data_IF_333929226923
#
_entry.id   IF_333929226923
#
_cell.length_a   1.000
_cell.length_b   1.000
_cell.length_c   1.000
_cell.angle_alpha   90.00
_cell.angle_beta   90.00
_cell.angle_gamma   90.00
#
_symmetry.space_group_name_H-M   'P 1'
#
loop_
_entity.id
_entity.type
_entity.pdbx_description
1 polymer ?
#
# COMPACT_ATOMS: atom_id res chain seq x y z
N UNK A 1 17.44 -22.49 16.52
CA UNK A 1 16.30 -22.82 15.82
C UNK A 1 16.51 -21.37 15.26
N UNK A 2 15.85 -21.40 13.67
CA UNK A 2 16.07 -20.18 13.05
C UNK A 2 14.87 -18.92 13.54
N UNK A 3 15.07 -18.17 13.08
CA UNK A 3 14.12 -16.97 13.36
C UNK A 3 12.75 -17.17 12.89
N UNK A 4 11.62 -16.85 13.24
CA UNK A 4 10.15 -17.01 12.90
C UNK A 4 9.29 -15.81 12.80
N UNK A 5 8.27 -15.88 12.27
CA UNK A 5 7.62 -14.85 11.85
C UNK A 5 6.68 -14.79 13.07
N UNK A 6 7.04 -13.48 14.14
CA UNK A 6 5.72 -13.09 15.26
C UNK A 6 4.80 -11.80 14.67
N UNK A 7 5.71 -10.67 13.89
CA UNK A 7 5.35 -10.12 13.55
C UNK A 7 5.33 -9.52 12.30
N UNK A 8 4.11 -8.98 11.36
CA UNK A 8 4.76 -9.19 9.92
C UNK A 8 3.71 -7.75 9.85
N UNK A 9 4.33 -6.85 9.27
CA UNK A 9 4.01 -5.55 9.02
C UNK A 9 2.97 -5.63 7.59
N UNK A 10 1.49 -5.62 7.94
CA UNK A 10 1.17 -5.65 6.32
C UNK A 10 1.18 -4.48 5.51
N UNK A 11 1.79 -3.39 6.18
CA UNK A 11 1.98 -2.02 5.66
C UNK A 11 3.24 -1.40 5.61
N UNK A 12 4.25 -1.27 5.05
CA UNK A 12 5.10 -0.56 5.07
C UNK A 12 5.57 0.35 3.83
N UNK A 13 6.44 1.22 3.32
CA UNK A 13 6.52 1.99 2.85
C UNK A 13 8.58 2.09 1.91
N UNK A 14 8.44 2.15 0.49
CA UNK A 14 9.69 2.77 0.02
C UNK A 14 10.44 3.71 -0.33
N UNK A 15 10.42 4.62 0.91
CA UNK A 15 10.56 5.77 0.75
C UNK A 15 11.83 5.97 0.34
N UNK A 16 13.11 5.39 -1.11
CA UNK A 16 14.35 5.86 -1.16
C UNK A 16 14.26 6.94 -2.21
N UNK A 17 15.43 7.82 -2.12
CA UNK A 17 14.97 8.84 -3.77
C UNK A 17 15.05 7.74 -5.00
N UNK A 18 14.65 8.37 -6.57
CA UNK A 18 14.40 7.71 -7.66
C UNK A 18 15.69 6.96 -8.36
N UNK A 19 16.82 7.12 -7.74
CA UNK A 19 17.96 7.32 -8.80
C UNK A 19 18.49 5.93 -8.59
N UNK A 20 18.04 4.77 -7.43
CA UNK A 20 18.14 3.49 -7.50
C UNK A 20 17.30 3.03 -8.58
N UNK A 21 16.19 3.39 -9.21
CA UNK A 21 15.68 2.77 -10.36
C UNK A 21 16.12 3.30 -11.88
N UNK A 22 16.81 4.39 -11.58
CA UNK A 22 17.47 4.83 -13.37
C UNK A 22 18.25 3.90 -13.93
N UNK A 23 18.82 2.98 -13.68
CA UNK A 23 19.90 1.71 -14.41
C UNK A 23 18.51 0.71 -14.92
N UNK A 24 17.65 0.44 -15.11
CA UNK A 24 16.31 0.14 -15.41
C UNK A 24 15.53 0.82 -16.29
N UNK A 25 15.66 2.07 -16.61
CA UNK A 25 14.41 2.72 -17.40
C UNK A 25 15.68 2.73 -18.27
N UNK A 26 15.12 2.32 -19.90
CA UNK A 26 15.40 2.43 -21.41
C UNK A 26 16.20 3.80 -21.40
N UNK A 27 17.96 3.67 -21.93
CA UNK A 27 18.53 4.71 -22.53
C UNK A 27 17.58 6.10 -22.89
N UNK A 28 16.94 5.84 -23.79
CA UNK A 28 16.05 6.67 -24.49
C UNK A 28 15.16 7.41 -23.47
N UNK A 29 15.10 6.97 -22.44
CA UNK A 29 13.88 7.53 -21.93
C UNK A 29 14.44 8.49 -20.07
N UNK A 30 15.59 8.01 -20.30
CA UNK A 30 15.97 8.04 -18.95
C UNK A 30 16.45 9.61 -18.56
N UNK A 31 16.17 10.23 -19.51
CA UNK A 31 16.34 12.15 -19.77
C UNK A 31 15.01 12.55 -18.98
N UNK A 32 13.89 11.70 -19.07
CA UNK A 32 12.45 11.95 -18.62
C UNK A 32 12.02 11.32 -17.62
N UNK A 33 12.92 10.44 -16.99
CA UNK A 33 12.40 9.82 -15.64
C UNK A 33 12.61 10.54 -14.44
N UNK A 34 11.84 10.17 -13.18
CA UNK A 34 11.60 10.82 -12.37
C UNK A 34 13.54 11.11 -12.02
N UNK A 35 13.94 12.43 -10.87
CA UNK A 35 15.25 12.60 -10.65
C UNK A 35 15.28 13.87 -9.39
N UNK A 36 16.40 13.08 -8.42
CA UNK A 36 15.97 13.85 -7.21
C UNK A 36 16.38 15.66 -7.36
N UNK A 37 15.95 16.55 -6.94
CA UNK A 37 16.26 17.91 -7.02
C UNK A 37 16.81 18.34 -5.80
N UNK A 38 17.49 19.12 -5.43
CA UNK A 38 17.85 20.22 -4.37
C UNK A 38 16.47 21.43 -4.68
N UNK A 39 15.54 21.72 -3.73
CA UNK A 39 14.43 22.79 -3.88
C UNK A 39 15.25 24.08 -3.29
N UNK A 40 14.79 25.33 -4.00
CA UNK A 40 15.18 26.42 -2.75
C UNK A 40 15.17 26.39 -1.87
N UNK A 41 14.01 25.75 -1.00
CA UNK A 41 13.65 25.32 0.48
C UNK A 41 15.04 25.20 1.35
N UNK A 42 15.60 24.29 0.49
CA UNK A 42 16.96 23.51 0.89
C UNK A 42 15.95 21.54 1.29
N UNK A 43 15.21 21.68 0.86
CA UNK A 43 14.32 20.15 0.88
C UNK A 43 14.19 19.54 -0.07
N UNK A 44 14.69 18.27 -0.57
CA UNK A 44 14.70 17.37 -1.48
C UNK A 44 13.35 17.56 -2.02
N UNK A 45 13.14 17.53 -3.78
CA UNK A 45 12.13 17.17 -4.60
C UNK A 45 12.47 16.33 -5.91
N UNK A 46 11.39 16.26 -6.62
CA UNK A 46 11.36 15.18 -7.51
C UNK A 46 10.98 15.97 -8.45
N UNK A 47 11.95 16.10 -9.98
CA UNK A 47 12.12 16.21 -11.28
C UNK A 47 11.08 15.08 -12.25
N UNK A 48 9.75 15.50 -12.56
CA UNK A 48 9.21 15.17 -13.39
C UNK A 48 8.80 15.13 -14.95
N UNK A 49 9.43 14.55 -16.32
CA UNK A 49 8.73 15.93 -17.16
C UNK A 49 9.04 16.98 -17.53
N UNK A 50 10.35 17.62 -16.72
CA UNK A 50 10.84 19.21 -16.51
C UNK A 50 9.95 19.79 -15.55
N UNK A 51 9.09 19.13 -15.16
CA UNK A 51 8.24 19.81 -13.87
C UNK A 51 8.72 19.24 -12.53
N UNK A 52 8.96 19.86 -11.66
CA UNK A 52 9.71 20.22 -10.15
C UNK A 52 8.01 19.71 -8.92
N UNK A 53 8.19 18.46 -8.58
CA UNK A 53 7.21 18.20 -7.51
C UNK A 53 8.09 19.21 -6.15
N UNK A 54 7.28 19.97 -5.11
CA UNK A 54 7.41 21.07 -5.10
C UNK A 54 7.57 20.39 -3.08
N UNK A 55 7.80 19.04 -3.06
CA UNK A 55 8.07 18.27 -1.85
C UNK A 55 8.61 17.09 -2.50
N UNK A 56 9.41 16.25 -1.93
CA UNK A 56 9.91 14.70 -1.84
C UNK A 56 8.56 13.62 -1.83
N UNK A 57 7.90 14.04 -1.71
CA UNK A 57 6.37 13.16 -1.77
C UNK A 57 6.56 12.32 -0.22
N UNK A 58 7.62 12.70 0.83
CA UNK A 58 7.53 11.64 1.81
C UNK A 58 6.69 12.33 3.05
N UNK A 59 6.20 11.51 3.64
CA UNK A 59 5.81 11.70 4.86
C UNK A 59 6.35 10.85 5.90
N UNK A 60 8.10 10.90 5.87
CA UNK A 60 8.84 10.31 6.68
C UNK A 60 8.76 10.79 8.04
N UNK A 61 8.48 10.66 9.63
CA UNK A 61 8.72 10.91 10.80
C UNK A 61 10.24 11.05 11.50
N UNK A 62 11.15 9.93 10.39
CA UNK A 62 12.22 9.68 12.00
C UNK A 62 11.78 10.20 13.24
N UNK A 63 12.66 9.81 14.00
CA UNK A 63 13.30 10.18 15.14
C UNK A 63 12.89 11.52 15.72
N UNK A 64 12.21 12.29 14.84
CA UNK A 64 12.14 13.98 15.52
C UNK A 64 10.79 14.46 14.39
N UNK A 65 10.02 15.78 15.21
CA UNK A 65 9.10 16.39 13.96
C UNK A 65 9.83 16.55 12.55
N UNK A 66 9.38 16.25 11.74
CA UNK A 66 9.59 15.91 10.34
C UNK A 66 8.65 17.73 10.55
N UNK A 67 9.30 18.39 9.35
CA UNK A 67 8.91 19.42 9.04
C UNK A 67 8.92 19.33 6.73
N UNK A 68 7.88 19.33 6.58
CA UNK A 68 8.03 19.19 5.42
C UNK A 68 8.39 20.14 3.93
N UNK A 69 8.41 21.23 4.81
CA UNK A 69 9.48 22.28 3.81
C UNK A 69 10.45 22.16 3.83
N UNK A 70 11.03 21.76 4.45
CA UNK A 70 12.51 21.14 4.55
C UNK A 70 13.26 19.51 5.05
N UNK A 71 11.73 18.75 4.36
CA UNK A 71 12.29 17.57 4.35
C UNK A 71 13.63 17.06 3.43
N UNK A 72 14.53 15.88 3.46
CA UNK A 72 15.41 15.66 2.81
C UNK A 72 15.40 14.07 3.50
N UNK A 73 16.00 13.47 2.18
CA UNK A 73 16.09 11.70 2.15
C UNK A 73 17.41 11.28 2.87
N UNK A 74 18.18 12.28 3.28
CA UNK A 74 19.33 12.71 3.95
C UNK A 74 19.61 13.42 5.39
N UNK A 75 20.53 12.68 5.98
CA UNK A 75 20.57 13.29 7.07
C UNK A 75 21.90 14.40 6.66
N UNK A 76 22.74 15.53 7.78
CA UNK A 76 23.50 16.31 7.83
C UNK A 76 24.41 16.33 7.35
N UNK A 77 25.54 14.68 7.51
CA UNK A 77 26.43 13.99 7.13
C UNK A 77 26.35 13.38 5.91
N UNK A 78 24.83 13.23 5.29
CA UNK A 78 25.06 12.43 4.29
C UNK A 78 24.26 11.19 4.07
N UNK A 79 24.76 10.72 5.41
CA UNK A 79 23.75 9.30 5.37
C UNK A 79 22.33 9.06 4.91
N UNK A 80 22.14 8.68 4.42
CA UNK A 80 20.32 8.13 4.27
C UNK A 80 19.74 8.19 5.62
N UNK A 81 19.02 8.84 5.23
CA UNK A 81 17.72 9.18 6.92
C UNK A 81 16.89 7.94 7.21
N UNK A 82 16.10 7.53 8.56
CA UNK A 82 15.51 6.18 8.47
C UNK A 82 14.25 6.56 7.55
N UNK A 83 14.10 4.95 7.41
CA UNK A 83 13.05 4.89 6.26
C UNK A 83 13.93 5.16 4.92
N UNK A 84 14.90 5.67 4.39
CA UNK A 84 15.05 5.79 3.08
C UNK A 84 16.50 5.18 2.51
N UNK A 85 16.83 4.45 3.39
CA UNK A 85 18.06 3.68 3.09
C UNK A 85 18.26 2.76 2.17
N UNK A 86 19.03 1.64 1.87
CA UNK A 86 19.31 0.61 1.18
C UNK A 86 18.32 -0.51 1.85
N UNK A 87 18.31 -1.56 1.25
CA UNK A 87 17.94 -3.02 2.29
C UNK A 87 18.21 -3.39 3.37
N UNK A 88 19.51 -3.12 3.25
CA UNK A 88 20.14 -3.39 4.74
C UNK A 88 20.22 -2.99 6.41
N UNK A 89 19.82 -1.26 5.82
CA UNK A 89 19.57 -0.32 6.80
C UNK A 89 17.80 -0.83 7.04
N UNK A 90 17.33 -1.16 5.68
CA UNK A 90 15.73 -1.46 6.59
C UNK A 90 15.85 -2.66 7.48
N UNK A 91 16.38 -3.72 6.94
CA UNK A 91 16.49 -4.94 8.16
C UNK A 91 16.68 -4.33 9.16
N UNK A 92 18.06 -3.53 9.69
CA UNK A 92 18.07 -3.06 10.62
C UNK A 92 16.96 -2.12 12.08
N UNK A 93 16.56 -1.21 10.47
CA UNK A 93 15.24 -1.42 11.11
C UNK A 93 13.91 -1.75 11.91
N UNK A 94 13.98 -2.65 10.45
CA UNK A 94 13.09 -3.96 11.16
C UNK A 94 13.23 -4.72 12.28
N UNK A 95 14.49 -4.60 13.19
CA UNK A 95 15.02 -5.67 13.86
C UNK A 95 15.08 -4.56 15.16
N UNK A 96 15.41 -3.42 15.03
CA UNK A 96 14.97 -2.60 16.04
C UNK A 96 13.64 -2.19 16.62
N UNK A 97 13.03 -1.96 15.20
CA UNK A 97 11.22 -2.11 15.90
C UNK A 97 10.56 -3.18 16.46
N UNK A 98 11.25 -4.40 16.23
CA UNK A 98 10.74 -5.61 16.46
C UNK A 98 9.60 -6.27 15.38
N UNK A 99 9.75 -6.25 14.24
CA UNK A 99 9.15 -6.52 12.85
C UNK A 99 9.99 -7.61 12.30
N UNK A 100 9.43 -8.82 11.97
CA UNK A 100 10.21 -9.61 11.17
C UNK A 100 10.00 -9.67 9.84
N UNK A 101 8.61 -9.07 9.42
CA UNK A 101 8.71 -8.77 7.91
C UNK A 101 8.05 -7.76 7.28
N UNK A 102 7.98 -6.85 6.32
CA UNK A 102 6.88 -5.82 5.80
C UNK A 102 6.50 -5.97 4.27
N UNK A 103 5.17 -5.69 4.32
CA UNK A 103 5.11 -5.73 2.49
C UNK A 103 5.08 -4.82 2.28
N UNK A 104 5.69 -4.50 1.28
CA UNK A 104 6.08 -2.94 0.96
C UNK A 104 5.82 -2.36 -0.45
N UNK A 105 4.89 -1.15 -0.01
CA UNK A 105 4.04 -0.58 -1.31
C UNK A 105 5.32 0.93 -1.72
N UNK A 106 5.01 0.71 -2.88
CA UNK A 106 5.59 1.90 -3.59
C UNK A 106 5.07 3.52 -3.02
N UNK A 107 6.02 4.66 -2.47
CA UNK A 107 5.57 5.72 -2.01
C UNK A 107 4.42 6.15 -2.34
N UNK A 108 3.36 6.13 -1.82
CA UNK A 108 2.05 6.42 -2.47
C UNK A 108 1.89 8.06 -3.04
N UNK A 109 2.75 9.66 -3.01
CA UNK A 109 3.03 10.08 -3.53
C UNK A 109 3.74 10.11 -4.98
N UNK A 110 4.33 9.60 -4.94
CA UNK A 110 5.02 8.54 -6.06
C UNK A 110 4.58 8.26 -6.88
N UNK A 111 3.69 6.87 -6.42
CA UNK A 111 3.31 6.37 -7.36
C UNK A 111 1.90 7.42 -8.49
N UNK A 112 1.37 8.38 -7.85
CA UNK A 112 0.94 9.04 -8.44
C UNK A 112 1.61 10.31 -9.02
N UNK A 113 2.85 10.67 -9.06
CA UNK A 113 3.61 11.32 -9.15
C UNK A 113 3.83 11.09 -10.96
N UNK A 114 4.60 9.88 -10.77
CA UNK A 114 5.01 8.86 -12.42
C UNK A 114 3.44 8.79 -12.86
N UNK A 115 2.23 8.82 -12.50
CA UNK A 115 0.91 8.29 -13.34
C UNK A 115 0.44 10.44 -14.05
N UNK A 116 1.64 11.12 -13.80
CA UNK A 116 1.43 12.43 -14.39
C UNK A 116 1.95 12.03 -15.29
N UNK A 117 3.15 11.15 -16.04
CA UNK A 117 4.05 11.30 -17.09
C UNK A 117 3.03 11.35 -18.22
N UNK A 118 2.72 12.03 -19.45
CA UNK A 118 1.88 11.82 -20.24
C UNK A 118 1.81 10.79 -21.54
N UNK A 119 3.18 10.51 -21.64
CA UNK A 119 3.66 9.63 -22.74
C UNK A 119 3.81 8.40 -22.41
N UNK A 120 2.24 7.17 -22.67
CA UNK A 120 2.70 6.19 -21.59
C UNK A 120 3.59 5.02 -22.26
N UNK A 121 4.55 5.49 -22.81
CA UNK A 121 5.10 4.67 -23.51
C UNK A 121 6.64 4.53 -22.17
N UNK A 122 6.91 5.92 -21.75
CA UNK A 122 7.91 6.26 -20.67
C UNK A 122 7.25 6.36 -19.76
N UNK A 123 5.97 6.37 -19.32
CA UNK A 123 5.08 6.10 -17.83
C UNK A 123 5.36 4.59 -17.45
N UNK A 124 4.72 3.09 -18.43
CA UNK A 124 4.78 2.19 -18.17
C UNK A 124 6.45 1.52 -18.02
N UNK A 125 7.41 2.54 -18.72
CA UNK A 125 8.69 1.95 -18.91
C UNK A 125 8.80 2.45 -17.28
N UNK A 126 9.18 3.08 -16.49
CA UNK A 126 9.43 3.37 -15.77
C UNK A 126 8.89 2.77 -14.30
N UNK A 127 7.12 2.10 -14.47
CA UNK A 127 6.57 1.87 -13.89
C UNK A 127 7.52 0.15 -13.59
N UNK A 128 7.65 -0.77 -14.95
CA UNK A 128 8.36 -1.59 -15.10
C UNK A 128 9.97 -1.69 -14.60
N UNK A 129 10.74 -0.25 -14.71
CA UNK A 129 12.08 -0.17 -13.73
C UNK A 129 12.33 0.12 -12.34
N UNK A 130 11.03 0.64 -11.99
CA UNK A 130 10.49 0.67 -10.41
C UNK A 130 10.36 -0.80 -9.58
N UNK A 131 9.63 -1.51 -10.35
CA UNK A 131 9.27 -3.13 -9.86
C UNK A 131 10.44 -4.07 -10.20
N UNK A 132 11.41 -3.87 -11.42
CA UNK A 132 12.39 -4.76 -11.81
C UNK A 132 13.73 -4.74 -10.32
N UNK A 133 13.95 -2.87 -10.10
CA UNK A 133 14.41 -2.58 -9.48
C UNK A 133 13.98 -3.01 -7.87
N UNK A 134 12.79 -3.31 -7.63
CA UNK A 134 12.55 -3.55 -6.56
C UNK A 134 12.40 -5.00 -6.18
N UNK A 135 12.31 -5.94 -6.41
CA UNK A 135 12.43 -7.65 -6.90
C UNK A 135 14.19 -7.52 -6.98
N UNK A 136 14.81 -6.92 -7.90
CA UNK A 136 16.34 -7.31 -7.73
C UNK A 136 17.52 -6.92 -7.24
N UNK A 137 16.95 -5.69 -6.72
CA UNK A 137 18.47 -4.75 -5.65
C UNK A 137 17.51 -4.66 -4.57
N UNK A 138 16.72 -4.67 -4.06
CA UNK A 138 15.80 -4.07 -3.09
C UNK A 138 15.91 -5.37 -1.89
N UNK A 139 14.60 -6.13 -2.88
CA UNK A 139 13.70 -7.00 -1.73
C UNK A 139 14.66 -8.33 -2.22
N UNK A 140 15.44 -8.77 -3.31
CA UNK A 140 16.57 -9.54 -3.27
C UNK A 140 17.32 -10.06 -2.02
N UNK A 141 17.14 -9.42 -1.01
CA UNK A 141 18.62 -9.20 -0.04
C UNK A 141 17.92 -10.03 0.73
N UNK A 142 16.33 -9.71 1.57
CA UNK A 142 15.86 -10.73 2.11
C UNK A 142 14.40 -10.95 1.65
N UNK A 143 13.51 -12.23 0.43
CA UNK A 143 12.33 -11.78 0.01
C UNK A 143 11.45 -12.68 1.16
N UNK A 144 11.68 -12.78 2.24
CA UNK A 144 11.05 -13.03 3.18
C UNK A 144 10.84 -12.15 3.96
N UNK A 145 11.45 -11.13 4.14
CA UNK A 145 11.36 -10.17 4.93
C UNK A 145 10.98 -9.01 4.90
N UNK A 146 11.42 -8.55 3.50
CA UNK A 146 11.52 -7.16 2.49
C UNK A 146 10.47 -8.20 1.37
N UNK A 147 8.87 -8.16 1.27
CA UNK A 147 7.72 -8.63 0.92
C UNK A 147 7.51 -7.17 -0.59
N UNK A 148 7.86 -7.48 -1.45
CA UNK A 148 7.57 -6.78 -2.73
C UNK A 148 5.90 -6.60 -2.60
N UNK A 149 5.41 -5.53 -3.15
CA UNK A 149 4.18 -5.48 -3.92
C UNK A 149 4.47 -4.38 -4.77
N UNK A 150 3.95 -5.23 -6.65
CA UNK A 150 4.75 -4.50 -7.77
C UNK A 150 3.32 -3.43 -7.81
N UNK A 151 3.77 -2.72 -8.57
CA UNK A 151 2.98 -1.60 -9.00
C UNK A 151 2.45 -1.77 -10.34
N UNK A 152 1.13 -1.69 -10.29
CA UNK A 152 0.28 -2.19 -11.72
C UNK A 152 0.45 -0.67 -12.86
N UNK A 153 0.67 -0.49 -13.80
CA UNK A 153 0.20 0.92 -14.39
C UNK A 153 -1.31 1.03 -14.95
N UNK A 154 -1.86 2.26 -14.49
CA UNK A 154 -2.87 2.14 -15.14
C UNK A 154 -3.15 3.16 -16.80
N UNK A 155 -1.91 2.71 -17.55
CA UNK A 155 -2.53 3.25 -18.71
C UNK A 155 -3.24 2.03 -19.33
N UNK A 156 -3.58 1.44 -19.05
CA UNK A 156 -4.91 0.72 -19.57
C UNK A 156 -4.70 -1.09 -19.54
N UNK A 157 -6.11 -1.80 -19.67
CA UNK A 157 -5.84 -3.15 -19.68
C UNK A 157 -4.73 -4.19 -19.77
N UNK A 158 -4.55 -3.93 -21.08
CA UNK A 158 -3.31 -4.48 -21.88
C UNK A 158 -1.81 -4.71 -21.05
N UNK A 159 -1.71 -3.10 -20.50
CA UNK A 159 -0.30 -2.63 -19.57
C UNK A 159 -0.36 -3.48 -18.23
N UNK A 160 -2.00 -3.70 -18.01
CA UNK A 160 -2.13 -4.20 -16.63
C UNK A 160 -1.73 -5.05 -16.64
N UNK A 161 -2.22 -6.24 -17.80
CA UNK A 161 -2.19 -7.62 -17.46
C UNK A 161 -0.74 -7.75 -17.41
N UNK A 162 0.12 -7.43 -19.36
CA UNK A 162 1.61 -7.39 -19.56
C UNK A 162 2.77 -7.10 -17.84
N UNK A 163 2.21 -6.14 -16.96
CA UNK A 163 3.10 -5.92 -16.08
C UNK A 163 2.18 -6.96 -14.70
N UNK A 164 1.57 -7.67 -14.57
CA UNK A 164 0.70 -8.40 -13.86
C UNK A 164 1.15 -9.64 -13.94
N UNK A 165 2.08 -10.22 -15.33
CA UNK A 165 2.54 -11.30 -15.19
C UNK A 165 3.82 -11.20 -15.42
N UNK A 166 3.98 -10.20 -15.73
CA UNK A 166 5.77 -9.51 -15.29
C UNK A 166 6.20 -9.54 -14.16
N UNK A 167 5.52 -8.89 -13.09
CA UNK A 167 5.51 -9.06 -11.53
C UNK A 167 5.76 -10.72 -11.28
N UNK A 168 4.81 -11.63 -11.90
CA UNK A 168 4.66 -13.05 -11.30
C UNK A 168 6.07 -13.61 -11.90
N UNK A 169 6.66 -13.46 -13.19
CA UNK A 169 8.01 -13.83 -13.56
C UNK A 169 9.04 -13.19 -12.50
N UNK A 170 9.25 -11.74 -12.23
CA UNK A 170 10.19 -11.25 -11.05
C UNK A 170 10.22 -11.71 -9.84
N UNK A 171 8.97 -12.72 -9.15
CA UNK A 171 8.33 -13.42 -8.48
C UNK A 171 7.59 -12.13 -7.07
N UNK A 172 7.14 -11.69 -7.53
CA UNK A 172 6.54 -10.80 -6.35
C UNK A 172 5.14 -11.53 -6.06
N UNK A 173 4.63 -11.68 -4.72
CA UNK A 173 3.54 -12.36 -4.48
C UNK A 173 2.24 -11.09 -4.99
N UNK A 174 2.17 -10.25 -4.77
CA UNK A 174 1.12 -9.20 -4.75
C UNK A 174 1.70 -7.88 -5.74
N UNK A 175 0.07 -7.67 -6.12
CA UNK A 175 0.17 -6.20 -6.76
C UNK A 175 -0.34 -5.30 -6.14
N UNK A 176 0.20 -3.75 -6.52
CA UNK A 176 -0.64 -2.76 -5.92
C UNK A 176 -1.29 -2.29 -6.67
N UNK A 177 -2.69 -1.96 -6.57
CA UNK A 177 -3.36 -0.79 -7.78
C UNK A 177 -4.15 0.60 -7.08
N UNK A 178 -3.80 1.26 -8.22
CA UNK A 178 -4.20 2.69 -7.95
C UNK A 178 -5.59 3.21 -9.46
N UNK A 179 -5.69 2.30 -10.18
CA UNK A 179 -7.13 2.43 -10.60
C UNK A 179 -7.64 0.71 -11.24
N UNK A 180 -8.68 0.71 -11.36
CA UNK A 180 -8.97 -0.58 -12.11
C UNK A 180 -8.23 -0.89 -13.43
N UNK A 181 -8.11 -1.97 -13.51
CA UNK A 181 -7.09 -2.43 -14.76
C UNK A 181 -7.44 -1.68 -15.99
N UNK A 182 -8.42 -1.72 -16.10
CA UNK A 182 -8.72 -0.89 -17.50
C UNK A 182 -8.20 0.52 -17.65
N UNK A 183 -7.24 1.06 -16.74
CA UNK A 183 -7.04 2.13 -16.66
C UNK A 183 -7.77 3.55 -16.01
N UNK A 184 -9.04 3.26 -15.84
CA UNK A 184 -10.06 4.30 -15.40
C UNK A 184 -10.59 4.00 -13.92
N UNK A 185 -11.40 5.21 -13.41
CA UNK A 185 -12.06 5.27 -11.45
C UNK A 185 -13.39 4.18 -11.67
N UNK A 186 -13.66 3.61 -12.95
CA UNK A 186 -14.91 2.35 -12.46
C UNK A 186 -14.32 1.20 -13.29
N UNK A 187 -15.00 0.10 -12.78
CA UNK A 187 -14.76 -1.12 -13.06
C UNK A 187 -15.76 -1.44 -14.49
N UNK A 188 -14.98 -2.08 -15.63
CA UNK A 188 -15.34 -2.28 -17.03
C UNK A 188 -15.47 -4.01 -17.50
N UNK A 189 -16.57 -4.64 -17.88
CA UNK A 189 -16.29 -6.00 -18.33
C UNK A 189 -14.94 -6.25 -18.47
N UNK A 190 -14.18 -5.78 -18.76
CA UNK A 190 -12.93 -6.13 -19.89
C UNK A 190 -11.89 -6.14 -18.18
N UNK A 191 -11.79 -5.45 -17.70
CA UNK A 191 -11.19 -6.09 -16.14
C UNK A 191 -11.17 -7.36 -15.48
N UNK A 192 -12.79 -8.34 -15.80
CA UNK A 192 -12.78 -9.46 -15.79
C UNK A 192 -11.62 -10.81 -15.89
N UNK A 193 -10.41 -10.10 -17.55
CA UNK A 193 -9.28 -10.66 -17.41
C UNK A 193 -8.69 -10.32 -16.79
N UNK A 194 -8.19 -9.54 -16.31
CA UNK A 194 -7.62 -8.87 -15.18
C UNK A 194 -7.69 -9.91 -13.54
N UNK A 195 -8.49 -9.89 -13.63
CA UNK A 195 -9.01 -11.07 -12.36
C UNK A 195 -8.99 -12.19 -12.37
N UNK A 196 -9.14 -12.73 -13.78
CA UNK A 196 -8.66 -14.15 -13.89
C UNK A 196 -7.36 -14.59 -13.97
N UNK A 197 -6.59 -13.36 -14.57
CA UNK A 197 -5.13 -13.95 -14.70
C UNK A 197 -4.48 -13.83 -13.43
N UNK A 198 -5.10 -12.67 -12.09
CA UNK A 198 -4.57 -12.70 -10.86
C UNK A 198 -4.65 -14.13 -9.96
N UNK A 199 -6.14 -14.15 -10.45
CA UNK A 199 -6.49 -15.82 -9.43
C UNK A 199 -5.41 -17.24 -10.30
N UNK A 200 -5.62 -17.31 -11.46
CA UNK A 200 -4.75 -18.02 -12.05
C UNK A 200 -3.14 -18.26 -11.94
N UNK A 201 -2.47 -17.00 -11.51
CA UNK A 201 -1.00 -16.72 -11.12
C UNK A 201 -0.90 -16.61 -9.70
N UNK A 202 -1.98 -16.96 -8.85
CA UNK A 202 -1.94 -16.70 -7.52
C UNK A 202 -1.30 -15.53 -6.98
N UNK A 203 -1.52 -14.60 -8.08
CA UNK A 203 -0.70 -13.00 -7.61
C UNK A 203 -2.21 -12.66 -6.37
N UNK A 204 -1.61 -11.85 -5.25
CA UNK A 204 -2.70 -11.34 -4.23
C UNK A 204 -2.82 -9.57 -4.88
N UNK A 205 -4.08 -9.30 -4.66
CA UNK A 205 -4.25 -7.89 -4.51
C UNK A 205 -4.69 -7.20 -3.44
N UNK A 206 -3.35 -6.12 -3.25
CA UNK A 206 -3.02 -5.20 -1.98
C UNK A 206 -2.97 -3.71 -2.46
N UNK A 207 -3.76 -3.51 -2.64
CA UNK A 207 -4.26 -1.89 -2.68
C UNK A 207 -3.76 -0.87 -1.71
N UNK A 208 -3.62 0.17 -1.69
CA UNK A 208 -3.30 0.91 -0.62
C UNK A 208 -4.63 1.57 0.21
N UNK A 209 -5.31 2.24 1.19
CA UNK A 209 -6.19 2.46 1.57
C UNK A 209 -7.97 2.41 0.52
N UNK A 210 -7.38 2.31 -0.69
CA UNK A 210 -8.50 2.30 -1.81
C UNK A 210 -7.76 2.49 -3.13
N UNK A 211 -8.05 2.01 -4.58
CA UNK A 211 -7.88 2.50 -6.07
C UNK A 211 -9.99 2.62 -6.65
N UNK A 212 -9.55 3.03 -7.84
CA UNK A 212 -10.53 3.95 -8.36
C UNK A 212 -10.71 5.33 -8.51
N UNK A 213 -12.19 5.51 -8.44
CA UNK A 213 -12.30 7.07 -8.58
C UNK A 213 -12.89 7.07 -7.08
N UNK A 214 -13.29 8.63 -7.11
CA UNK A 214 -13.87 9.04 -6.00
C UNK A 214 -12.92 8.89 -4.74
N UNK A 215 -12.20 8.98 -4.58
CA UNK A 215 -10.20 9.03 -3.39
C UNK A 215 -10.33 10.34 -3.45
N UNK A 216 -10.09 11.39 -2.78
CA UNK A 216 -8.88 12.14 -2.01
C UNK A 216 -7.86 12.25 -3.15
N UNK A 217 -7.94 12.66 -4.70
CA UNK A 217 -6.63 12.94 -5.50
C UNK A 217 -6.01 14.57 -4.98
N UNK A 218 -5.02 14.62 -3.83
CA UNK A 218 -4.36 15.63 -3.71
C UNK A 218 -3.23 16.00 -5.23
N UNK A 219 -3.45 17.38 -6.24
CA UNK A 219 -2.44 17.46 -6.75
C UNK A 219 -1.25 17.34 -6.23
N UNK A 220 -0.42 16.32 -6.82
CA UNK A 220 1.38 15.92 -6.34
C UNK A 220 2.27 16.88 -6.35
N UNK A 221 1.66 17.98 -7.39
CA UNK A 221 1.85 19.42 -7.86
C UNK A 221 2.07 20.50 -7.00
N UNK A 222 1.03 20.57 -5.88
CA UNK A 222 0.51 21.13 -4.83
C UNK A 222 1.99 21.76 -4.39
N UNK A 223 1.97 22.70 -3.73
CA UNK A 223 2.78 23.48 -2.56
C UNK A 223 2.17 22.37 -1.24
N UNK A 224 2.91 22.26 -0.52
CA UNK A 224 2.46 21.63 0.72
C UNK A 224 2.63 22.52 1.82
N UNK A 225 3.00 23.67 1.59
CA UNK A 225 3.15 25.25 2.55
C UNK A 225 1.90 25.30 2.63
N UNK A 226 0.79 25.29 1.48
CA UNK A 226 -0.76 25.83 1.78
C UNK A 226 -1.28 24.48 2.68
N UNK A 227 -1.04 23.56 3.53
CA UNK A 227 -1.64 22.22 4.27
C UNK A 227 -1.74 23.35 5.49
N UNK A 228 -3.05 23.50 5.76
CA UNK A 228 -3.96 23.86 6.84
C UNK A 228 -3.84 22.90 8.04
N UNK A 229 -3.54 23.21 9.23
CA UNK A 229 -3.57 22.05 9.96
C UNK A 229 -5.16 21.51 10.21
N UNK A 230 -6.26 22.17 9.82
CA UNK A 230 -7.41 21.70 10.28
C UNK A 230 -7.31 20.57 8.30
N UNK A 231 -6.35 20.66 7.53
CA UNK A 231 -6.33 19.47 6.56
C UNK A 231 -5.87 18.39 7.29
N UNK A 232 -4.77 18.67 8.00
CA UNK A 232 -3.51 17.74 8.97
C UNK A 232 -4.30 16.80 9.64
N UNK A 233 -5.17 17.52 10.80
CA UNK A 233 -5.84 16.69 11.38
C UNK A 233 -7.17 15.94 11.15
N UNK A 234 -7.74 16.08 9.53
CA UNK A 234 -8.64 15.22 9.23
C UNK A 234 -8.03 14.80 7.69
N UNK A 235 -7.12 14.12 7.80
CA UNK A 235 -6.31 13.91 6.69
C UNK A 235 -6.66 12.20 6.21
N UNK A 236 -6.92 11.63 7.51
CA UNK A 236 -7.16 10.23 7.57
C UNK A 236 -8.59 9.67 7.40
N UNK A 237 -9.37 10.82 7.64
CA UNK A 237 -10.88 10.95 8.09
C UNK A 237 -11.58 9.82 6.82
N UNK A 238 -11.22 10.60 5.51
CA UNK A 238 -11.83 9.82 4.22
C UNK A 238 -11.17 8.87 3.54
N UNK A 239 -10.24 7.87 4.27
CA UNK A 239 -9.50 7.10 4.03
C UNK A 239 -10.66 5.65 4.06
N UNK A 240 -11.05 5.76 2.74
CA UNK A 240 -12.22 4.38 2.91
C UNK A 240 -12.18 3.56 1.68
N UNK A 241 -12.28 2.67 1.49
CA UNK A 241 -12.48 1.78 0.81
C UNK A 241 -13.95 1.19 0.04
N UNK A 242 -14.85 2.02 0.73
CA UNK A 242 -16.51 1.99 0.36
C UNK A 242 -16.80 2.02 -0.86
N UNK A 243 -15.97 3.18 -1.49
CA UNK A 243 -16.45 3.20 -2.85
C UNK A 243 -16.26 2.64 -3.88
N UNK A 244 -14.84 1.78 -3.69
CA UNK A 244 -14.36 0.80 -4.41
C UNK A 244 -14.86 -0.41 -4.31
N UNK A 245 -15.40 -0.67 -3.12
CA UNK A 245 -15.91 -1.77 -2.53
C UNK A 245 -17.59 -1.84 -2.79
N UNK A 246 -18.02 -0.85 -3.47
CA UNK A 246 -19.72 -0.71 -3.58
C UNK A 246 -19.49 -0.68 -5.15
N UNK A 247 -18.17 -0.06 -6.30
CA UNK A 247 -18.03 -0.31 -7.39
C UNK A 247 -17.74 -1.78 -7.70
N UNK A 248 -17.23 -2.71 -7.09
CA UNK A 248 -16.80 -4.08 -6.67
C UNK A 248 -18.01 -5.02 -7.20
N UNK A 249 -18.88 -4.68 -6.09
CA UNK A 249 -20.36 -5.69 -5.95
C UNK A 249 -21.20 -5.09 -6.76
N UNK A 250 -21.88 -4.28 -6.97
CA UNK A 250 -22.88 -3.38 -8.28
C UNK A 250 -22.07 -3.97 -9.44
N UNK A 251 -21.19 -3.71 -9.55
CA UNK A 251 -20.61 -4.53 -11.06
C UNK A 251 -20.67 -5.73 -11.35
N UNK A 252 -21.10 -6.79 -9.70
CA UNK A 252 -20.67 -7.58 -10.22
C UNK A 252 -19.81 -9.07 -9.46
N UNK A 253 -18.68 -8.40 -10.05
CA UNK A 253 -17.35 -8.80 -9.75
C UNK A 253 -17.22 -9.74 -8.88
N UNK A 254 -17.35 -10.26 -7.60
CA UNK A 254 -17.47 -10.89 -6.86
C UNK A 254 -18.28 -12.15 -6.99
N UNK A 255 -19.41 -11.94 -7.74
CA UNK A 255 -19.86 -12.67 -7.86
C UNK A 255 -19.80 -14.02 -9.27
N UNK A 256 -19.09 -13.15 -10.01
CA UNK A 256 -17.86 -13.63 -10.92
C UNK A 256 -16.69 -14.64 -10.51
N UNK A 257 -15.93 -14.02 -9.47
CA UNK A 257 -15.11 -14.29 -9.40
C UNK A 257 -15.01 -14.29 -7.49
N UNK A 258 -15.50 -15.54 -7.22
CA UNK A 258 -16.01 -15.58 -5.78
C UNK A 258 -14.56 -15.53 -5.01
N UNK A 259 -13.69 -16.27 -5.26
CA UNK A 259 -12.17 -16.44 -4.97
C UNK A 259 -11.20 -15.12 -4.81
N UNK A 260 -11.87 -14.39 -5.27
CA UNK A 260 -10.82 -12.61 -5.11
C UNK A 260 -10.94 -12.45 -4.10
N UNK A 261 -9.79 -12.51 -3.76
CA UNK A 261 -9.63 -11.28 -2.39
C UNK A 261 -8.77 -9.84 -2.60
N UNK A 262 -8.95 -9.36 -1.56
CA UNK A 262 -8.20 -7.53 -1.75
C UNK A 262 -8.43 -7.62 0.43
N UNK A 263 -6.62 -7.31 0.34
CA UNK A 263 -6.24 -6.94 1.01
C UNK A 263 -5.98 -5.36 0.88
N UNK A 264 -6.34 -4.01 1.84
CA UNK A 264 -6.26 -2.69 1.66
C UNK A 264 -5.43 -2.33 3.08
N UNK A 265 -4.84 -1.91 2.45
CA UNK A 265 -3.79 -1.02 3.82
C UNK A 265 -3.97 0.06 4.30
N UNK A 266 -3.42 0.58 5.28
CA UNK A 266 -3.67 1.91 6.04
C UNK A 266 -5.12 2.43 6.29
N UNK A 267 -5.96 1.30 6.50
CA UNK A 267 -7.68 1.90 6.66
C UNK A 267 -8.14 3.02 7.95
N UNK A 268 -7.44 2.78 8.69
CA UNK A 268 -7.55 3.99 9.80
C UNK A 268 -8.98 2.71 10.43
N UNK A 269 -9.11 1.54 10.67
CA UNK A 269 -10.06 0.98 10.42
C UNK A 269 -11.75 1.22 11.66
N UNK A 270 -11.62 2.37 12.60
CA UNK A 270 -12.30 2.25 13.49
C UNK A 270 -14.15 2.66 12.62
N UNK A 271 -13.74 3.39 12.02
CA UNK A 271 -15.33 3.31 10.90
C UNK A 271 -15.77 2.53 10.48
N UNK A 272 -15.27 1.15 9.69
CA UNK A 272 -15.73 0.23 9.38
C UNK A 272 -16.87 -0.57 9.89
N UNK A 273 -17.21 -0.71 10.73
CA UNK A 273 -18.59 -1.41 11.25
C UNK A 273 -19.76 -0.28 11.27
N UNK A 274 -19.62 1.00 10.99
CA UNK A 274 -20.69 2.05 10.31
C UNK A 274 -20.75 2.17 9.23
N UNK A 275 -19.63 2.10 8.41
CA UNK A 275 -19.63 1.91 6.75
C UNK A 275 -20.37 0.21 6.37
N UNK A 276 -20.02 -0.93 6.92
CA UNK A 276 -20.89 -1.59 6.78
C UNK A 276 -22.47 -1.53 6.75
N UNK A 277 -22.62 -1.24 8.57
CA UNK A 277 -24.17 -0.90 8.77
C UNK A 277 -24.71 -0.10 7.48
N UNK A 278 -24.20 1.11 7.05
CA UNK A 278 -24.66 2.34 6.27
C UNK A 278 -24.55 1.92 4.78
N UNK A 279 -23.51 0.60 4.44
CA UNK A 279 -23.43 0.28 2.71
C UNK A 279 -25.09 -0.79 2.74
N UNK A 280 -25.66 -1.47 3.75
CA UNK A 280 -26.55 -2.87 3.80
C UNK A 280 -27.76 -1.82 4.07
N UNK A 281 -27.95 -0.81 5.08
CA UNK A 281 -29.09 0.34 5.49
C UNK A 281 -29.16 0.79 3.53
N UNK A 282 -28.37 1.51 3.05
CA UNK A 282 -28.70 2.25 1.67
C UNK A 282 -28.98 1.33 0.37
N UNK A 283 -28.03 0.36 0.74
CA UNK A 283 -28.53 -0.53 -0.21
C UNK A 283 -30.61 -0.89 -0.44
N UNK A 284 -30.57 -1.44 1.20
CA UNK A 284 -32.32 -1.85 1.19
C UNK A 284 -32.64 -0.76 1.05
N UNK A 285 -32.77 0.73 1.25
CA UNK A 285 -33.43 1.89 0.92
C UNK A 285 -33.70 2.04 -0.37
N UNK A 286 -32.90 2.16 -0.92
CA UNK A 286 -31.88 2.15 -2.54
C UNK A 286 -32.48 1.97 -3.54
N UNK A 287 -32.61 0.15 -3.61
CA UNK A 287 -31.89 -0.99 -4.56
C UNK A 287 -33.43 -0.65 -5.34
N UNK A 288 -34.72 -0.41 -4.95
CA UNK A 288 -35.54 -0.77 -6.08
C UNK A 288 -36.09 0.76 -6.80
N UNK A 289 -35.00 2.13 -6.17
CA UNK A 289 -34.93 2.97 -7.12
C UNK A 289 -34.26 3.01 -8.25
N UNK A 290 -33.02 2.19 -7.93
CA UNK A 290 -31.89 2.04 -9.04
C UNK A 290 -32.54 0.80 -9.82
N UNK A 291 -32.97 -0.29 -9.50
CA UNK A 291 -33.26 -1.61 -10.59
C UNK A 291 -31.98 -2.60 -10.14
N UNK A 292 -31.85 -2.58 -9.08
CA UNK A 292 -30.29 -3.58 -7.98
C UNK A 292 -30.79 -4.51 -7.25
N UNK A 293 -30.66 -5.94 -7.74
CA UNK A 293 -30.81 -6.74 -7.44
C UNK A 293 -29.59 -7.71 -7.09
N UNK A 294 -28.47 -7.44 -5.58
CA UNK A 294 -27.57 -8.35 -5.22
C UNK A 294 -28.02 -9.65 -4.52
N UNK A 295 -27.05 -10.81 -4.94
CA UNK A 295 -27.39 -12.13 -3.95
C UNK A 295 -26.97 -12.10 -2.58
N UNK A 296 -26.52 -11.01 -1.68
CA UNK A 296 -25.81 -11.22 -0.48
C UNK A 296 -26.07 -9.59 -0.38
N UNK A 297 -26.28 -9.11 0.88
CA UNK A 297 -26.20 -7.76 1.55
C UNK A 297 -24.79 -7.37 1.06
N UNK A 298 -24.75 -5.93 0.92
CA UNK A 298 -23.24 -5.25 0.57
C UNK A 298 -22.24 -5.91 1.70
N UNK A 299 -22.66 -5.72 3.14
CA UNK A 299 -21.72 -6.39 4.36
C UNK A 299 -21.24 -7.49 4.04
N UNK A 300 -21.94 -8.38 3.67
CA UNK A 300 -21.22 -10.07 3.39
C UNK A 300 -20.07 -10.19 2.91
N UNK A 301 -20.37 -9.62 1.29
CA UNK A 301 -19.75 -9.24 0.38
C UNK A 301 -18.01 -8.66 1.01
N UNK A 302 -18.33 -7.50 1.66
CA UNK A 302 -17.19 -6.61 1.65
C UNK A 302 -16.44 -7.66 3.15
N UNK A 303 -17.11 -8.45 3.77
CA UNK A 303 -16.51 -9.48 4.96
C UNK A 303 -15.44 -10.90 4.52
N UNK A 304 -16.86 -11.03 2.98
CA UNK A 304 -15.91 -12.03 2.31
C UNK A 304 -14.94 -12.25 1.68
N UNK A 305 -15.03 -10.83 1.01
CA UNK A 305 -13.47 -10.33 0.15
C UNK A 305 -12.43 -9.42 0.65
N UNK A 306 -12.81 -9.41 1.57
CA UNK A 306 -11.62 -7.53 2.13
C UNK A 306 -10.90 -8.43 3.84
N UNK A 307 -9.67 -7.99 3.23
CA UNK A 307 -8.69 -7.45 4.51
C UNK A 307 -8.94 -6.53 5.29
N UNK A 308 -8.62 -5.86 5.95
CA UNK A 308 -8.80 -4.58 6.62
C UNK A 308 -7.20 -4.07 7.31
N UNK A 309 -6.51 -3.21 6.92
CA UNK A 309 -5.25 -3.07 7.22
C UNK A 309 -5.56 -1.79 8.10
N UNK A 310 -4.98 -2.58 9.29
CA UNK A 310 -4.70 -1.50 10.97
C UNK A 310 -3.26 -1.00 11.03
N UNK A 311 -3.41 0.41 11.45
CA UNK A 311 -2.11 0.74 12.39
C UNK A 311 -2.28 0.95 13.70
N UNK A 312 -2.87 2.09 14.17
CA UNK A 312 -2.93 2.58 15.73
C UNK A 312 -4.56 2.49 15.74
N UNK A 313 -5.28 1.24 15.46
CA UNK A 313 -6.47 0.94 15.32
C UNK A 313 -6.87 0.36 17.28
N UNK A 314 -6.52 0.56 18.00
CA UNK A 314 -6.99 0.56 19.22
C UNK A 314 -8.57 0.48 19.35
N UNK A 315 -9.25 1.40 19.15
CA UNK A 315 -10.62 1.28 19.12
C UNK A 315 -11.21 -0.16 18.12
N UNK A 316 -11.17 -0.34 16.96
CA UNK A 316 -11.57 -1.39 16.39
C UNK A 316 -11.52 -2.43 17.09
N UNK A 317 -10.15 -2.89 18.08
CA UNK A 317 -10.22 -4.02 18.66
C UNK A 317 -11.08 -4.47 19.80
N UNK A 318 -11.78 -3.24 20.03
CA UNK A 318 -12.93 -3.08 21.37
C UNK A 318 -14.54 -3.49 20.57
N UNK A 319 -14.14 -3.47 18.79
CA UNK A 319 -15.66 -3.05 18.25
C UNK A 319 -15.81 -5.16 17.74
N UNK A 320 -15.38 -5.86 18.42
CA UNK A 320 -15.44 -7.55 17.76
C UNK A 320 -16.70 -7.66 18.09
N UNK A 321 -17.43 -6.87 18.79
CA UNK A 321 -19.54 -7.19 18.65
C UNK A 321 -20.08 -6.88 17.29
N UNK A 322 -19.37 -5.46 16.70
CA UNK A 322 -19.84 -5.57 15.44
C UNK A 322 -19.32 -5.76 14.08
N UNK A 323 -17.79 -6.26 14.16
CA UNK A 323 -17.12 -6.46 13.06
C UNK A 323 -16.20 -7.41 13.54
N UNK A 324 -15.77 -8.83 12.26
CA UNK A 324 -15.41 -10.04 12.68
C UNK A 324 -13.67 -9.44 12.89
N UNK A 325 -13.36 -9.44 13.65
CA UNK A 325 -11.56 -9.20 13.95
C UNK A 325 -10.55 -9.90 13.47
N UNK A 326 -11.06 -11.12 13.30
CA UNK A 326 -10.00 -12.19 11.98
C UNK A 326 -10.12 -11.43 10.74
N UNK A 327 -10.71 -10.64 10.58
CA UNK A 327 -10.48 -9.93 8.68
C UNK A 327 -9.41 -8.51 9.21
N UNK A 328 -9.00 -8.51 10.19
CA UNK A 328 -7.48 -7.45 10.59
C UNK A 328 -6.48 -7.97 10.09
N UNK A 329 -5.26 -7.00 9.31
CA UNK A 329 -4.08 -7.10 9.14
C UNK A 329 -3.20 -5.81 9.97
N UNK A 330 -2.99 -5.77 10.86
CA UNK A 330 -1.80 -5.28 11.41
C UNK A 330 -0.74 -4.53 10.67
N UNK A 331 0.00 -3.24 10.37
CA UNK A 331 0.82 -2.67 9.72
C UNK A 331 1.51 -1.56 10.60
N UNK A 332 2.42 -1.39 10.31
CA UNK A 332 3.59 -0.10 11.06
C UNK A 332 3.60 1.30 10.09
N UNK A 333 2.76 1.29 8.84
CA UNK A 333 3.20 2.33 7.99
C UNK A 333 4.36 3.09 7.92
N UNK A 334 5.72 2.49 8.47
CA UNK A 334 7.08 2.82 8.24
C UNK A 334 7.38 3.26 6.96
N UNK A 335 8.09 4.51 6.42
CA UNK A 335 8.49 5.45 7.59
C UNK A 335 7.72 6.66 7.95
N UNK A 336 6.53 6.18 7.80
CA UNK A 336 5.38 7.66 7.16
C UNK A 336 5.64 8.11 9.12
N UNK A 337 4.99 9.25 9.14
CA UNK A 337 4.20 10.49 10.62
C UNK A 337 3.59 9.68 11.33
N UNK A 338 2.92 8.70 10.64
CA UNK A 338 1.62 8.28 11.41
C UNK A 338 1.72 6.70 11.72
N UNK A 339 3.36 6.32 11.61
CA UNK A 339 3.28 5.35 11.32
C UNK A 339 3.88 4.76 12.78
N UNK A 340 4.03 3.75 13.21
CA UNK A 340 4.71 3.34 14.90
C UNK A 340 5.78 3.21 15.46
N UNK A 341 6.94 3.27 14.28
CA UNK A 341 8.38 3.15 14.44
C UNK A 341 8.64 4.30 15.50
N UNK A 342 9.72 4.10 15.99
CA UNK A 342 10.23 2.42 16.46
C UNK A 342 9.69 1.70 17.53
N UNK A 343 8.46 2.23 18.00
CA UNK A 343 8.13 1.73 19.23
C UNK A 343 6.92 0.64 18.70
N UNK A 344 6.69 -0.11 17.67
CA UNK A 344 5.56 -0.91 17.02
C UNK A 344 5.54 -1.81 17.91
N UNK A 345 6.55 -2.68 18.87
CA UNK A 345 6.60 -3.99 19.82
C UNK A 345 5.34 -3.09 21.13
N UNK A 346 5.92 -2.07 21.39
CA UNK A 346 5.27 -1.79 22.70
C UNK A 346 3.68 -1.12 22.20
N UNK A 347 3.75 -0.56 21.35
CA UNK A 347 2.31 0.27 20.17
C UNK A 347 1.27 -1.52 20.38
N UNK A 348 1.58 -2.37 19.84
CA UNK A 348 0.91 -3.41 19.94
C UNK A 348 0.28 -4.64 20.95
N UNK A 349 1.83 -4.47 22.03
CA UNK A 349 1.35 -4.46 23.47
C UNK A 349 0.44 -4.00 24.18
N UNK A 350 0.09 -2.72 24.14
CA UNK A 350 -0.69 -1.92 24.51
C UNK A 350 -1.96 -1.72 24.13
N UNK A 351 -1.81 -1.87 22.86
CA UNK A 351 -3.24 -1.72 21.63
C UNK A 351 -4.11 -3.48 21.54
N UNK A 352 -3.52 -4.33 21.91
CA UNK A 352 -4.06 -5.98 21.63
C UNK A 352 -3.90 -6.56 23.32
N UNK A 353 -3.84 -5.69 24.18
CA UNK A 353 -4.16 -5.88 25.43
C UNK A 353 -5.97 -6.54 25.94
N UNK A 354 -5.64 -7.84 26.63
CA UNK A 354 -7.01 -8.20 26.86
C UNK A 354 -7.46 -8.89 25.20
N UNK A 355 -6.96 -9.22 24.42
CA UNK A 355 -7.04 -9.65 22.91
C UNK A 355 -6.68 -11.07 23.32
N UNK A 356 -7.20 -12.07 23.06
CA UNK A 356 -7.35 -13.57 22.41
C UNK A 356 -5.90 -13.74 22.12
N UNK A 357 -4.62 -14.51 22.26
CA UNK A 357 -3.43 -14.67 21.99
C UNK A 357 -3.63 -15.34 20.14
N UNK A 358 -4.43 -16.14 19.96
CA UNK A 358 -4.84 -16.92 18.24
C UNK A 358 -5.41 -15.61 17.74
N UNK A 359 -6.53 -14.80 18.04
CA UNK A 359 -6.90 -13.84 17.41
C UNK A 359 -5.41 -12.77 16.84
N UNK A 360 -4.79 -12.74 17.95
CA UNK A 360 -3.67 -11.55 17.90
C UNK A 360 -2.64 -11.95 17.18
N UNK A 361 -2.17 -13.46 17.57
CA UNK A 361 -1.64 -14.12 15.83
C UNK A 361 -2.15 -14.03 14.90
N UNK A 362 -3.34 -14.27 14.46
CA UNK A 362 -4.27 -14.02 13.06
C UNK A 362 -3.93 -12.33 12.50
N UNK A 363 -4.14 -11.78 13.28
CA UNK A 363 -4.10 -10.50 12.83
C UNK A 363 -2.64 -9.91 12.44
N UNK A 364 -1.47 -10.45 13.38
CA UNK A 364 -0.26 -10.15 13.60
C UNK A 364 0.62 -10.61 12.45
N UNK A 365 0.27 -11.80 11.99
CA UNK A 365 0.59 -12.91 10.91
C UNK A 365 -0.19 -14.08 10.31
N UNK A 366 -1.20 -14.63 10.94
CA UNK A 366 -2.08 -15.48 9.76
C UNK A 366 -2.31 -14.83 8.65
N UNK A 367 -3.39 -13.58 8.85
CA UNK A 367 -4.24 -13.12 7.43
C UNK A 367 -3.27 -12.80 6.48
N UNK A 368 -1.92 -11.80 7.03
CA UNK A 368 -0.75 -11.80 5.96
C UNK A 368 -0.48 -12.52 5.12
N UNK A 369 0.22 -13.40 5.58
CA UNK A 369 0.72 -15.11 5.78
C UNK A 369 -0.60 -15.87 4.26
N UNK A 370 -1.53 -16.06 4.88
CA UNK A 370 -2.92 -16.81 4.23
C UNK A 370 -3.02 -16.06 2.65
N UNK A 371 -2.84 -14.70 2.34
CA UNK A 371 -3.13 -13.17 1.47
C UNK A 371 -2.56 -13.45 0.78
N UNK A 372 -0.90 -13.55 1.25
CA UNK A 372 0.47 -13.99 -0.02
C UNK A 372 1.16 -14.93 -0.33
N UNK A 373 0.08 -16.26 0.62
CA UNK A 373 0.49 -17.02 0.00
C UNK A 373 2.33 -17.64 1.02
N UNK A 374 2.26 -17.34 2.25
CA UNK A 374 3.27 -17.58 2.76
C UNK A 374 3.12 -18.25 4.04
N UNK A 375 4.28 -19.42 4.42
CA UNK A 375 4.16 -20.09 5.64
C UNK A 375 4.37 -19.41 6.78
N UNK A 376 3.23 -18.97 7.55
CA UNK A 376 3.51 -18.30 8.75
C UNK A 376 4.68 -18.91 9.43
N UNK A 377 4.80 -20.20 9.79
CA UNK A 377 5.95 -20.94 10.53
C UNK A 377 7.25 -21.10 9.93
N UNK A 378 7.57 -20.63 8.23
CA UNK A 378 8.91 -20.68 8.18
C UNK A 378 9.82 -20.24 8.38
N UNK A 379 11.05 -20.78 8.82
CA UNK A 379 12.35 -20.36 8.95
C UNK A 379 12.76 -19.10 8.38
N UNK A 380 12.98 -17.60 8.73
CA UNK A 380 13.58 -16.21 7.69
C UNK A 380 14.72 -15.86 7.58
N UNK A 381 14.89 -15.29 7.06
CA UNK A 381 16.42 -14.79 7.52
C UNK A 381 16.86 -13.85 7.67
N UNK A 382 17.82 -14.07 8.59
CA UNK A 382 18.72 -13.02 9.32
C UNK A 382 19.23 -12.15 9.07
N UNK A 383 18.66 -10.76 9.61
CA UNK A 383 19.41 -9.47 9.42
C UNK A 383 21.40 -9.59 8.83
N UNK A 384 21.82 -9.47 7.77
CA UNK A 384 23.00 -9.53 7.70
C UNK A 384 23.95 -8.79 8.59
N UNK A 385 25.00 -8.76 9.28
CA UNK A 385 26.22 -8.26 9.92
C UNK A 385 26.37 -6.61 9.00
N UNK A 386 26.11 -6.08 9.93
CA UNK A 386 26.86 -4.35 9.37
C UNK A 386 28.28 -4.60 8.75
#
# INVERSE_FOLDING_TARGET
>A
MGRKYQIISGDGHVETPPDGWLQYVPERYRDRAPRLIRLPSGADGWLVEGQPMLHNGQNIKGRGPVKFANASYFNADGSPREGAGDPIQRLHEQDLDGIDAEVLFAPVFVARFIESISDKAVYRSIVSAYNTWLAADYCSVAPDRLIANALIPVSGLADALAELSRAKELGFRSVQLQQFPNGSGAPKPEDDQFWALSLELGMALSPHFSFGGAVWRGDPRADTSQWSFEAAITQHAPMSPAATLAQLIVHGVYDRFPELKFYFAELNCAYIPGMLYYMDRNYHEFKDWFGVSLKKDPSEYVLEHTLFGMVRDAPVLRMGHLVPLERFVWGSDFPHSVGTFPTSTQQIKDMFEGIDEALRRKILVGNICAHLGLDPDADITDTPAS
#
